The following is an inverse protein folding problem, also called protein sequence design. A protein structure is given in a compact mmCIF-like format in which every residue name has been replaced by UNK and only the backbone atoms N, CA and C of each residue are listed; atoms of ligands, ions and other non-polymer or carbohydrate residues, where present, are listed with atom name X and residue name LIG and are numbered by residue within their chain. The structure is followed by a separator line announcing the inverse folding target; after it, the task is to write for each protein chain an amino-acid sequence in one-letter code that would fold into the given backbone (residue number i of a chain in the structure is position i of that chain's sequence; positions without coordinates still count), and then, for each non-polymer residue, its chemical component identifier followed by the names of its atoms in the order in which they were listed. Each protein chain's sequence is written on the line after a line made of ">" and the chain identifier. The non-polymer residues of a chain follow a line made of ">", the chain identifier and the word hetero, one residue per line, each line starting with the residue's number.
data_IF_029290812048
#
_entry.id   IF_029290812048
#
_cell.length_a   1.000
_cell.length_b   1.000
_cell.length_c   1.000
_cell.angle_alpha   90.00
_cell.angle_beta   90.00
_cell.angle_gamma   90.00
#
_symmetry.space_group_name_H-M   'P 1'
#
loop_
_entity.id
_entity.type
_entity.pdbx_description
1 polymer ?
#
# COMPACT_ATOMS: atom_id res chain seq x y z
N UNK A 1 6.99 17.17 -4.10
CA UNK A 1 6.80 16.99 -2.85
C UNK A 1 5.68 15.38 -2.32
N UNK A 2 6.36 14.09 -1.75
CA UNK A 2 5.43 13.06 -1.47
C UNK A 2 4.59 13.76 -0.21
N UNK A 3 3.17 13.91 -0.72
CA UNK A 3 2.50 13.78 0.76
C UNK A 3 2.25 12.68 1.58
N UNK A 4 2.13 13.02 2.78
CA UNK A 4 2.05 11.21 3.77
C UNK A 4 1.35 10.82 3.52
N UNK A 5 0.63 9.74 3.10
CA UNK A 5 -0.44 9.09 2.94
C UNK A 5 -1.19 8.64 4.30
N UNK A 6 -2.21 9.51 5.00
CA UNK A 6 -2.95 9.07 5.80
C UNK A 6 -3.85 7.55 5.93
N UNK A 7 -3.20 7.29 6.97
CA UNK A 7 -3.61 5.57 7.20
C UNK A 7 -4.37 5.71 8.35
N UNK A 8 -5.63 5.13 7.84
CA UNK A 8 -6.74 5.39 8.98
C UNK A 8 -7.19 3.61 9.32
N UNK A 9 -7.13 3.42 10.64
CA UNK A 9 -7.48 1.94 11.10
C UNK A 9 -8.84 1.59 10.79
N UNK A 10 -9.92 0.65 10.49
CA UNK A 10 -10.54 0.22 10.15
C UNK A 10 -11.26 -0.55 11.45
N UNK A 11 -10.35 -1.97 11.41
CA UNK A 11 -10.51 -3.38 12.18
C UNK A 11 -9.28 -3.36 12.77
N UNK A 12 -9.19 -4.79 13.48
CA UNK A 12 -7.36 -5.07 14.11
C UNK A 12 -6.77 -5.58 12.66
N UNK A 13 -5.97 -5.48 12.12
CA UNK A 13 -4.57 -4.69 11.62
C UNK A 13 -5.16 -4.60 10.22
N UNK A 14 -6.31 -3.96 9.70
CA UNK A 14 -6.83 -3.62 8.70
C UNK A 14 -6.96 -2.45 8.72
N UNK A 15 -6.48 -1.75 7.58
CA UNK A 15 -6.08 -0.14 7.17
C UNK A 15 -6.08 0.41 6.04
N UNK A 16 -6.97 1.37 6.06
CA UNK A 16 -7.33 2.19 4.80
C UNK A 16 -6.47 3.68 4.13
N UNK A 17 -6.19 3.41 2.89
CA UNK A 17 -5.07 4.65 2.41
C UNK A 17 -6.18 5.49 1.74
N UNK A 18 -6.72 6.64 1.86
CA UNK A 18 -7.78 7.42 1.16
C UNK A 18 -6.95 8.23 0.16
N UNK A 19 -6.13 8.67 0.44
CA UNK A 19 -4.95 9.34 -0.21
C UNK A 19 -4.69 8.59 -1.46
N UNK A 20 -5.22 7.50 -1.84
CA UNK A 20 -4.63 6.50 -3.02
C UNK A 20 -5.90 6.43 -3.86
N UNK A 21 -6.50 6.50 -4.98
CA UNK A 21 -7.09 6.51 -5.94
C UNK A 21 -7.70 5.25 -6.06
N UNK A 22 -9.02 4.14 -5.83
CA UNK A 22 -8.82 2.98 -5.41
C UNK A 22 -9.63 2.34 -4.30
N UNK A 23 -9.12 3.01 -3.24
CA UNK A 23 -9.56 3.27 -1.99
C UNK A 23 -8.80 1.87 -1.49
N UNK A 24 -7.83 2.29 -1.43
CA UNK A 24 -6.29 0.91 -0.86
C UNK A 24 -7.03 0.27 0.52
N UNK A 25 -7.28 -0.77 0.95
CA UNK A 25 -7.29 -1.23 2.13
C UNK A 25 -6.00 -2.24 1.98
N UNK A 26 -5.13 -1.98 3.16
CA UNK A 26 -4.06 -2.85 3.67
C UNK A 26 -5.00 -3.98 4.65
N UNK A 27 -4.48 -5.32 4.44
CA UNK A 27 -4.43 -6.21 5.73
C UNK A 27 -3.25 -7.22 5.33
N UNK A 28 -2.44 -7.23 6.97
CA UNK A 28 -1.61 -7.93 7.32
C UNK A 28 -0.94 -7.40 6.27
N UNK A 29 0.10 -8.25 5.65
CA UNK A 29 1.10 -8.06 4.12
C UNK A 29 0.62 -7.87 2.76
N UNK A 30 -0.44 -7.80 2.72
CA UNK A 30 -1.43 -7.70 1.54
C UNK A 30 -2.33 -6.49 1.33
N UNK A 31 -2.67 -5.60 0.22
CA UNK A 31 -2.87 -4.55 -0.10
C UNK A 31 -4.43 -5.24 -1.45
N UNK A 32 -5.28 -4.79 -1.06
CA UNK A 32 -6.50 -4.79 -2.47
C UNK A 32 -6.90 -3.23 -2.59
N UNK A 33 -7.43 -2.72 -4.02
CA UNK A 33 -8.05 -1.47 -4.24
C UNK A 33 -9.60 -2.14 -4.28
N UNK A 34 -10.18 -1.50 -3.91
CA UNK A 34 -11.81 -1.94 -3.75
C UNK A 34 -12.79 -1.22 -4.98
N UNK A 35 -12.27 -0.61 -5.54
CA UNK A 35 -12.93 -0.41 -6.98
C UNK A 35 -12.49 -1.09 -8.30
N UNK A 36 -11.72 -1.55 -8.36
CA UNK A 36 -10.74 -2.48 -9.29
C UNK A 36 -10.93 -3.84 -8.79
N UNK A 37 -10.79 -4.39 -7.65
CA UNK A 37 -10.21 -6.05 -7.37
C UNK A 37 -8.66 -6.14 -7.20
N UNK A 38 -7.79 -5.31 -8.05
CA UNK A 38 -6.31 -5.36 -7.95
C UNK A 38 -5.75 -5.50 -6.51
N UNK A 39 -4.65 -6.46 -6.74
CA UNK A 39 -4.44 -7.05 -4.99
C UNK A 39 -2.82 -7.33 -5.07
N UNK A 40 -1.87 -7.41 -4.09
CA UNK A 40 -0.52 -7.45 -4.25
C UNK A 40 0.06 -7.74 -2.66
N UNK A 41 1.38 -7.62 -2.55
CA UNK A 41 1.96 -7.89 -1.45
C UNK A 41 2.32 -6.39 -1.22
N UNK A 42 3.42 -6.44 -0.07
CA UNK A 42 4.03 -4.76 0.35
C UNK A 42 4.98 -4.79 -1.02
N UNK A 43 5.47 -5.30 -1.57
CA UNK A 43 6.39 -5.12 -2.21
C UNK A 43 5.52 -4.49 -3.64
N UNK A 44 4.96 -5.40 -4.29
CA UNK A 44 3.48 -4.65 -5.28
C UNK A 44 3.05 -3.54 -4.86
N UNK A 45 2.53 -2.95 -3.79
CA UNK A 45 2.72 -1.68 -3.02
C UNK A 45 3.56 -0.43 -3.62
N UNK A 46 4.88 -0.67 -2.99
CA UNK A 46 5.57 -0.07 -3.46
C UNK A 46 6.01 0.04 -4.46
N UNK A 47 6.62 -0.87 -5.71
CA UNK A 47 6.56 -0.46 -7.05
C UNK A 47 5.29 -0.02 -7.73
N UNK A 48 4.31 -0.65 -7.69
CA UNK A 48 3.27 -0.06 -8.62
C UNK A 48 2.53 1.03 -8.08
N UNK A 49 2.41 1.27 -6.62
CA UNK A 49 1.81 2.21 -6.46
C UNK A 49 2.69 3.61 -5.52
N UNK A 50 3.89 3.34 -5.02
CA UNK A 50 4.15 4.60 -4.38
C UNK A 50 5.46 4.57 -5.27
N UNK A 51 5.78 4.30 -7.04
CA UNK A 51 6.49 4.01 -7.98
C UNK A 51 8.10 4.12 -7.78
N UNK A 52 8.13 3.01 -7.07
CA UNK A 52 9.79 2.73 -6.23
C UNK A 52 10.09 1.74 -7.20
N UNK A 53 11.58 1.77 -7.70
CA UNK A 53 12.14 0.76 -8.42
C UNK A 53 12.16 -0.88 -6.75
N UNK A 54 12.29 -1.86 -7.69
CA UNK A 54 11.96 -3.08 -6.80
C UNK A 54 13.23 -2.62 -5.81
N UNK A 55 14.40 -2.64 -6.74
CA UNK A 55 15.48 -2.87 -5.34
C UNK A 55 15.33 -1.79 -4.05
N UNK A 56 14.85 -0.52 -4.28
CA UNK A 56 14.16 0.34 -3.35
C UNK A 56 13.52 0.22 -2.60
N UNK A 57 12.41 -0.71 -3.04
CA UNK A 57 10.88 -1.61 -2.50
C UNK A 57 11.66 -2.56 -1.42
N UNK A 58 12.71 -3.48 -2.00
CA UNK A 58 12.92 -4.74 -0.97
C UNK A 58 14.07 -3.57 -0.08
N UNK A 59 15.04 -3.26 -0.23
CA UNK A 59 15.83 -2.06 0.80
C UNK A 59 14.95 -1.28 2.07
N UNK A 60 13.72 -0.97 1.76
CA UNK A 60 13.11 -0.56 2.46
C UNK A 60 12.32 -1.82 3.34
N UNK A 61 12.33 -2.90 3.22
CA UNK A 61 11.19 -3.89 3.97
C UNK A 61 12.53 -5.08 5.10
N UNK A 62 13.99 -4.73 4.33
CA UNK A 62 15.04 -5.90 4.68
C UNK A 62 15.91 -4.61 6.21
N UNK A 63 15.38 -3.54 5.89
CA UNK A 63 16.23 -2.27 7.02
C UNK A 63 14.58 -2.57 8.27
#
# INVERSE_FOLDING_TARGET
>A
MLSACRLEAVEKRQHVIRDLPGGIVIKDHYWVCTENGSAGNSIDFLVKIRVMSFSKATELLLS
#
